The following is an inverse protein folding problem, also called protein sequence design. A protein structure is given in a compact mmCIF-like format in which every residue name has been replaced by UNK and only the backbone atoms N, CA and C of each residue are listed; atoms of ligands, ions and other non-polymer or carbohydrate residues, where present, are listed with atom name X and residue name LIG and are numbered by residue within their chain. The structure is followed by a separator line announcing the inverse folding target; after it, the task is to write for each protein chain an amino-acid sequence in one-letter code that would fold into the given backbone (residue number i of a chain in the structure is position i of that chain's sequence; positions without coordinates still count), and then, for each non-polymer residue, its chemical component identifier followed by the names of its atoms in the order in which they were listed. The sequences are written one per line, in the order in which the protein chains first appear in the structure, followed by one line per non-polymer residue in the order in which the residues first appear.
data_IF_604049555718
#
_entry.id   IF_604049555718
#
_cell.length_a   1.000
_cell.length_b   1.000
_cell.length_c   1.000
_cell.angle_alpha   90.00
_cell.angle_beta   90.00
_cell.angle_gamma   90.00
#
_symmetry.space_group_name_H-M   'P 1'
#
loop_
_entity.id
_entity.type
_entity.pdbx_description
1 polymer ?
#
# COMPACT_ATOMS: atom_id res chain seq x y z
N UNK A 1 16.69 -13.44 5.74
CA UNK A 1 16.56 -13.75 3.86
C UNK A 1 17.64 -12.70 3.28
N UNK A 2 18.61 -13.32 2.61
CA UNK A 2 19.80 -12.01 1.50
C UNK A 2 18.86 -12.06 0.40
N UNK A 3 19.18 -10.71 -0.73
CA UNK A 3 19.24 -10.27 -1.80
C UNK A 3 19.31 -11.82 -3.04
N UNK A 4 19.79 -12.42 -2.73
CA UNK A 4 20.07 -14.13 -3.53
C UNK A 4 19.13 -14.96 -3.00
N UNK A 5 18.36 -15.04 -2.02
CA UNK A 5 17.81 -16.13 -1.99
C UNK A 5 16.64 -15.97 -2.33
N UNK A 6 15.74 -14.53 -2.93
CA UNK A 6 14.74 -14.18 -3.06
C UNK A 6 15.00 -14.43 -4.99
N UNK A 7 16.11 -14.14 -5.48
CA UNK A 7 16.17 -14.43 -7.25
C UNK A 7 16.36 -16.02 -6.85
N UNK A 8 16.81 -16.67 -6.09
CA UNK A 8 16.71 -18.21 -7.04
C UNK A 8 15.34 -19.11 -7.16
N UNK A 9 14.67 -18.36 -7.17
CA UNK A 9 12.81 -18.95 -6.81
C UNK A 9 12.54 -18.36 -7.92
N UNK A 10 12.48 -17.26 -8.91
CA UNK A 10 12.05 -16.39 -9.97
C UNK A 10 12.37 -17.12 -10.89
N UNK A 11 11.50 -18.39 -11.70
CA UNK A 11 11.89 -18.87 -13.30
C UNK A 11 12.15 -17.65 -14.15
N UNK A 12 12.34 -17.77 -15.26
CA UNK A 12 12.56 -16.66 -15.91
C UNK A 12 10.93 -16.05 -17.00
N UNK A 13 9.81 -15.91 -15.49
CA UNK A 13 8.73 -15.37 -15.87
C UNK A 13 8.43 -14.34 -16.50
N UNK A 14 7.32 -13.86 -17.55
CA UNK A 14 7.26 -12.68 -17.75
C UNK A 14 6.79 -11.56 -16.91
N UNK A 15 6.90 -10.51 -16.62
CA UNK A 15 6.11 -9.27 -16.02
C UNK A 15 4.64 -9.02 -16.72
N UNK A 16 4.02 -9.87 -15.94
CA UNK A 16 2.46 -9.83 -15.36
C UNK A 16 1.94 -8.58 -15.78
N UNK A 17 2.09 -7.87 -14.69
CA UNK A 17 1.98 -6.31 -14.26
C UNK A 17 2.79 -5.91 -13.11
N UNK A 18 2.66 -4.22 -13.41
CA UNK A 18 3.38 -3.09 -12.48
C UNK A 18 2.64 -2.32 -12.26
N UNK A 19 2.99 -1.79 -10.56
CA UNK A 19 2.45 -0.69 -10.38
C UNK A 19 3.17 0.23 -9.63
N UNK A 20 3.05 1.67 -9.42
CA UNK A 20 4.72 2.29 -9.22
C UNK A 20 3.20 3.36 -8.20
N UNK A 21 4.35 4.09 -6.97
CA UNK A 21 3.07 4.66 -6.56
C UNK A 21 4.75 6.03 -5.55
N UNK A 22 4.24 7.09 -5.88
CA UNK A 22 5.40 7.59 -5.27
C UNK A 22 5.34 8.18 -3.49
N UNK A 23 6.76 7.99 -2.88
CA UNK A 23 6.69 7.68 -1.55
C UNK A 23 6.38 8.76 -0.50
N UNK A 24 7.36 9.67 -1.18
CA UNK A 24 7.07 10.88 -0.43
C UNK A 24 6.28 12.11 -1.67
N UNK A 25 5.14 12.58 -1.06
CA UNK A 25 4.20 13.07 -1.78
C UNK A 25 3.82 14.91 -1.19
N UNK A 26 4.53 15.17 -0.17
CA UNK A 26 4.76 16.41 0.61
C UNK A 26 6.19 16.80 0.85
N UNK A 27 6.47 17.94 0.73
CA UNK A 27 7.43 18.26 0.93
C UNK A 27 7.34 19.36 2.66
N UNK A 28 6.41 19.35 3.23
CA UNK A 28 6.39 20.22 4.35
C UNK A 28 6.87 19.67 5.65
N UNK A 29 7.91 20.19 6.48
CA UNK A 29 8.97 20.21 7.11
C UNK A 29 8.28 19.89 8.68
N UNK A 30 7.24 19.64 8.81
CA UNK A 30 6.49 19.42 9.81
C UNK A 30 5.75 17.58 9.80
N UNK A 31 5.87 17.48 8.44
CA UNK A 31 5.36 16.69 7.86
C UNK A 31 5.98 15.02 7.38
N UNK A 32 8.09 15.73 7.69
CA UNK A 32 9.05 14.52 7.33
C UNK A 32 8.97 13.86 8.49
N UNK A 33 8.89 13.84 9.21
CA UNK A 33 8.87 12.45 10.55
C UNK A 33 7.99 11.60 9.90
N UNK A 34 6.56 11.34 9.80
CA UNK A 34 5.37 10.87 9.54
C UNK A 34 5.66 10.05 8.19
N UNK A 35 6.34 11.03 7.32
CA UNK A 35 6.78 10.62 5.79
C UNK A 35 7.73 9.30 5.97
N UNK A 36 8.40 9.86 6.94
CA UNK A 36 9.88 8.52 7.18
C UNK A 36 9.38 7.47 8.04
N UNK A 37 8.12 7.72 9.05
CA UNK A 37 7.53 6.46 9.55
C UNK A 37 6.91 5.83 8.77
N UNK A 38 6.43 6.25 7.85
CA UNK A 38 5.74 5.55 6.35
C UNK A 38 6.41 4.73 5.85
N UNK A 39 7.66 5.23 5.02
CA UNK A 39 8.30 4.47 4.86
C UNK A 39 9.28 3.57 5.43
N UNK A 40 8.93 3.76 6.36
CA UNK A 40 9.51 2.30 7.43
C UNK A 40 9.19 1.00 7.44
N UNK A 41 7.48 2.33 7.92
CA UNK A 41 6.11 1.27 7.67
C UNK A 41 6.30 0.04 6.26
N UNK A 42 6.18 0.76 5.07
CA UNK A 42 6.10 0.35 4.19
C UNK A 42 7.22 -1.04 3.89
N UNK A 43 8.54 -0.38 4.34
CA UNK A 43 9.87 -1.40 4.07
C UNK A 43 9.78 -2.65 4.70
N UNK A 44 9.44 -2.36 6.22
CA UNK A 44 8.87 -3.34 7.11
C UNK A 44 7.68 -4.47 5.86
N UNK A 45 6.63 -4.05 5.80
CA UNK A 45 5.48 -4.92 5.30
C UNK A 45 6.28 -5.46 4.21
N UNK A 46 6.87 -4.88 3.51
CA UNK A 46 7.63 -5.25 1.92
C UNK A 46 8.56 -6.56 2.50
N UNK A 47 9.23 -6.48 3.46
CA UNK A 47 10.33 -7.77 3.80
C UNK A 47 9.16 -9.31 4.11
N UNK A 48 8.04 -8.62 3.88
CA UNK A 48 7.16 -10.03 4.66
C UNK A 48 6.54 -10.13 3.25
N UNK A 49 6.48 -9.90 2.00
CA UNK A 49 5.79 -9.64 0.86
C UNK A 49 6.68 -10.07 -0.41
N UNK A 50 7.70 -9.24 -0.59
CA UNK A 50 8.52 -9.45 -1.47
C UNK A 50 9.42 -10.80 -1.73
N UNK A 51 9.08 -11.66 -2.86
CA UNK A 51 9.47 -13.03 -2.99
C UNK A 51 8.76 -13.85 -2.76
N UNK A 52 7.55 -13.29 -2.63
CA UNK A 52 6.19 -14.30 -2.40
C UNK A 52 5.93 -15.00 -3.84
N UNK A 53 5.73 -16.65 -3.67
CA UNK A 53 5.19 -17.17 -4.99
C UNK A 53 3.55 -17.25 -4.20
N UNK A 54 2.36 -16.59 -4.99
CA UNK A 54 1.05 -16.82 -5.09
C UNK A 54 0.64 -17.96 -6.07
N UNK A 55 0.40 -19.25 -5.65
CA UNK A 55 0.02 -19.89 -6.69
C UNK A 55 -1.24 -20.20 -7.13
N UNK A 56 -1.27 -20.67 -8.90
CA UNK A 56 -2.68 -20.62 -9.20
C UNK A 56 -3.80 -20.58 -8.47
N UNK A 57 -4.79 -20.67 -8.61
CA UNK A 57 -6.20 -20.27 -7.96
C UNK A 57 -5.98 -20.51 -5.98
N UNK A 58 -5.05 -20.19 -5.69
CA UNK A 58 -4.96 -20.04 -4.05
C UNK A 58 -4.95 -18.35 -3.73
N UNK A 59 -5.81 -18.46 -2.58
CA UNK A 59 -6.09 -17.01 -2.26
C UNK A 59 -4.82 -15.99 -1.43
N UNK A 60 -4.06 -15.06 -2.10
CA UNK A 60 -3.66 -14.19 -1.30
C UNK A 60 -4.48 -13.52 -0.41
N UNK A 61 -3.98 -13.15 0.48
CA UNK A 61 -4.31 -12.28 1.92
C UNK A 61 -3.39 -11.51 2.40
N UNK A 62 -3.44 -9.92 2.08
CA UNK A 62 -2.16 -9.13 3.27
C UNK A 62 -2.58 -9.51 4.57
N UNK A 63 -2.95 -9.83 5.00
CA UNK A 63 -3.16 -9.94 6.06
C UNK A 63 -2.86 -11.12 7.19
N UNK A 64 -2.53 -11.92 6.21
CA UNK A 64 -2.03 -13.39 6.27
C UNK A 64 -0.48 -13.20 6.19
N UNK A 65 -0.07 -12.79 5.31
CA UNK A 65 1.35 -12.35 5.02
C UNK A 65 2.10 -11.38 6.26
N UNK A 66 1.54 -10.04 6.14
CA UNK A 66 2.03 -9.00 6.73
C UNK A 66 1.58 -9.07 8.61
N UNK A 67 2.57 -9.08 9.50
CA UNK A 67 2.34 -9.26 10.92
C UNK A 67 0.91 -7.89 11.55
N UNK A 68 0.32 -8.02 12.25
CA UNK A 68 -0.53 -7.00 13.06
C UNK A 68 0.73 -5.44 13.25
N UNK A 69 0.73 -4.35 12.32
CA UNK A 69 1.33 -3.37 12.72
C UNK A 69 1.25 -2.84 13.94
N UNK A 70 2.13 -2.64 15.04
CA UNK A 70 2.73 -2.77 16.02
C UNK A 70 4.25 -2.16 16.40
N UNK A 71 4.36 -1.62 17.31
CA UNK A 71 5.74 -0.94 17.66
C UNK A 71 6.73 -2.42 18.07
N UNK A 72 6.04 -3.56 18.38
CA UNK A 72 6.67 -4.82 19.25
C UNK A 72 6.92 -5.09 17.87
N UNK A 73 6.45 -5.32 16.76
CA UNK A 73 6.55 -5.97 15.33
C UNK A 73 7.53 -4.87 14.56
N UNK A 74 7.87 -4.22 14.89
CA UNK A 74 8.95 -3.30 14.61
C UNK A 74 8.49 -1.73 13.26
N UNK A 75 7.25 -2.02 13.44
CA UNK A 75 6.35 -0.79 12.67
C UNK A 75 6.40 0.81 13.83
N UNK A 76 6.41 1.70 13.22
CA UNK A 76 6.01 3.01 13.63
C UNK A 76 4.95 4.03 13.58
N UNK A 77 5.22 5.15 13.89
CA UNK A 77 4.12 6.26 13.83
C UNK A 77 4.50 6.68 12.64
N UNK A 78 3.48 6.75 11.28
CA UNK A 78 3.96 7.03 10.36
C UNK A 78 2.46 8.00 9.69
N UNK A 79 2.70 8.37 8.61
CA UNK A 79 1.55 9.15 7.83
C UNK A 79 0.43 7.94 7.25
N UNK A 80 -0.90 8.35 7.67
CA UNK A 80 -2.27 7.60 7.60
C UNK A 80 -2.84 8.65 6.74
N UNK A 81 -3.46 8.65 6.35
CA UNK A 81 -4.92 9.55 5.30
C UNK A 81 -6.27 9.16 6.22
N UNK A 82 -6.80 9.37 6.68
CA UNK A 82 -8.07 9.22 7.23
C UNK A 82 -9.48 10.19 7.21
N UNK A 83 -10.32 10.10 6.34
CA UNK A 83 -11.50 10.87 6.31
C UNK A 83 -11.20 12.03 5.74
N UNK A 84 -9.94 12.31 4.90
CA UNK A 84 -9.70 13.02 4.12
C UNK A 84 -8.32 14.33 4.64
N UNK A 85 -8.16 14.03 5.91
CA UNK A 85 -7.22 14.13 6.82
C UNK A 85 -5.50 13.80 7.32
N UNK A 86 -4.75 13.95 7.32
CA UNK A 86 -3.32 12.72 7.39
C UNK A 86 -3.24 13.99 9.00
N UNK A 87 -3.18 11.93 9.46
CA UNK A 87 -3.14 11.43 10.95
C UNK A 87 -1.60 10.98 11.39
N UNK A 88 -1.47 11.05 12.42
CA UNK A 88 -0.24 10.07 12.92
C UNK A 88 -0.77 8.85 13.02
N UNK A 89 0.01 7.43 12.80
CA UNK A 89 -0.68 6.28 13.20
C UNK A 89 0.40 5.34 12.67
N UNK A 90 0.45 4.28 14.05
CA UNK A 90 1.80 2.97 13.98
C UNK A 90 0.80 2.45 12.88
N UNK A 91 2.02 2.17 11.75
CA UNK A 91 1.62 1.48 10.86
C UNK A 91 0.76 2.41 9.54
N UNK A 92 0.56 3.53 10.00
CA UNK A 92 0.61 4.28 8.62
C UNK A 92 1.35 4.02 7.43
N UNK A 93 0.59 4.23 6.53
CA UNK A 93 1.14 3.60 5.11
C UNK A 93 0.70 2.42 4.31
N UNK A 94 0.44 1.67 5.21
CA UNK A 94 0.07 0.51 4.36
C UNK A 94 -1.24 0.49 3.17
N UNK A 95 -2.10 0.94 3.55
CA UNK A 95 -3.46 1.56 2.20
C UNK A 95 -2.51 1.91 1.06
N UNK A 96 -1.38 2.49 1.05
CA UNK A 96 -0.36 2.45 -0.29
C UNK A 96 -0.14 1.40 -0.90
N UNK A 97 0.34 0.78 -0.43
CA UNK A 97 0.71 -0.84 -0.44
C UNK A 97 -0.16 -1.95 -1.19
N UNK A 98 -1.52 -1.84 -0.12
CA UNK A 98 -2.51 -2.34 -0.40
C UNK A 98 -3.33 -1.97 -1.95
N UNK A 99 -3.09 -0.62 -2.32
CA UNK A 99 -3.31 0.21 -3.14
C UNK A 99 -2.67 -0.53 -4.71
N UNK A 100 -1.18 -0.45 -3.84
CA UNK A 100 -0.56 -0.88 -5.31
C UNK A 100 -0.42 -2.80 -5.64
N UNK A 101 -0.47 -3.02 -4.71
CA UNK A 101 -1.15 -4.22 -5.01
C UNK A 101 -2.53 -4.88 -5.52
N UNK A 102 -3.08 -4.46 -5.01
CA UNK A 102 -4.79 -4.38 -5.95
C UNK A 102 -4.55 -3.68 -7.41
N UNK A 103 -4.07 -2.56 -7.32
CA UNK A 103 -3.46 -2.43 -8.81
C UNK A 103 -2.42 -3.14 -9.67
N UNK A 104 -1.60 -4.22 -9.42
CA UNK A 104 -0.94 -4.87 -10.00
C UNK A 104 -2.18 -6.22 -10.42
N UNK A 105 -2.66 -6.72 -8.75
CA UNK A 105 -3.72 -7.83 -9.28
C UNK A 105 -4.59 -7.80 -10.29
N UNK A 106 -5.18 -6.33 -9.88
CA UNK A 106 -6.12 -6.31 -10.80
C UNK A 106 -5.61 -6.55 -12.97
N UNK A 107 -4.36 -5.08 -13.25
CA UNK A 107 -4.19 -5.48 -14.19
C UNK A 107 -3.27 -7.32 -14.60
N UNK A 108 -2.81 -7.99 -13.56
CA UNK A 108 -2.59 -8.92 -14.07
C UNK A 108 -3.90 -10.02 -14.26
N UNK A 109 -4.69 -9.69 -14.27
CA UNK A 109 -6.11 -10.19 -14.20
C UNK A 109 -6.51 -11.23 -13.16
N UNK A 110 -6.27 -10.84 -12.27
CA UNK A 110 -6.61 -11.47 -10.65
C UNK A 110 -7.81 -11.51 -10.55
N UNK A 111 -8.93 -13.14 -10.04
CA UNK A 111 -9.88 -12.31 -9.27
C UNK A 111 -9.76 -11.90 -7.81
N UNK A 112 -10.78 -10.86 -7.84
CA UNK A 112 -10.45 -10.32 -6.42
C UNK A 112 -11.48 -10.39 -5.29
N UNK A 113 -11.74 -11.18 -4.57
CA UNK A 113 -12.29 -11.94 -3.04
C UNK A 113 -12.39 -10.98 -1.93
N UNK A 114 -11.90 -9.92 -1.63
CA UNK A 114 -12.13 -8.53 -0.85
C UNK A 114 -11.41 -7.56 -1.10
N UNK A 115 -11.77 -6.79 -1.53
CA UNK A 115 -11.79 -5.29 -1.45
C UNK A 115 -12.39 -4.21 -0.87
N UNK A 116 -12.16 -3.40 0.30
CA UNK A 116 -12.66 -2.28 0.20
C UNK A 116 -12.23 -1.28 0.23
N UNK A 117 -12.87 -0.07 -0.75
CA UNK A 117 -12.92 1.21 -0.72
C UNK A 117 -12.70 1.95 0.20
N UNK A 118 -12.07 3.83 0.64
CA UNK A 118 -12.13 4.11 0.97
C UNK A 118 -13.22 5.10 1.31
N UNK A 119 -13.93 5.51 2.44
CA UNK A 119 -15.39 6.11 2.13
C UNK A 119 -14.76 7.67 2.05
N UNK A 120 -13.45 7.93 1.70
CA UNK A 120 -13.54 9.53 1.77
C UNK A 120 -12.53 9.48 0.18
N UNK A 121 -13.11 10.32 -0.58
CA UNK A 121 -11.89 9.66 -2.17
C UNK A 121 -11.64 11.77 -1.72
N UNK A 122 -9.98 11.61 -2.04
CA UNK A 122 -9.72 12.50 -2.30
C UNK A 122 -9.23 13.07 -3.68
N UNK A 123 -8.91 14.08 -4.38
CA UNK A 123 -8.55 14.08 -5.67
C UNK A 123 -7.47 13.87 -6.17
N UNK A 124 -7.59 12.95 -7.39
CA UNK A 124 -5.99 12.66 -7.39
C UNK A 124 -5.63 11.30 -7.13
N UNK A 125 -6.59 10.70 -6.16
CA UNK A 125 -6.12 9.71 -5.31
C UNK A 125 -6.24 8.18 -6.04
N UNK A 126 -5.71 6.82 -5.82
CA UNK A 126 -6.55 5.55 -5.78
C UNK A 126 -7.61 5.27 -6.02
N UNK A 127 -8.70 6.04 -5.01
CA UNK A 127 -9.74 6.07 -4.77
C UNK A 127 -10.74 6.52 -5.58
N UNK A 128 -10.37 8.05 -6.27
CA UNK A 128 -10.95 8.92 -7.30
C UNK A 128 -10.82 7.95 -8.51
N UNK A 129 -9.70 7.25 -8.76
CA UNK A 129 -9.72 6.32 -9.96
C UNK A 129 -10.15 5.28 -9.76
N UNK A 130 -11.17 4.24 -8.33
CA UNK A 130 -11.82 3.18 -8.48
C UNK A 130 -10.99 2.35 -7.99
N UNK A 131 -9.33 2.50 -7.97
CA UNK A 131 -8.67 1.72 -7.60
C UNK A 131 -7.66 1.79 -5.75
N UNK A 132 -8.43 1.80 -5.33
CA UNK A 132 -8.03 2.03 -4.11
C UNK A 132 -8.67 1.00 -2.94
N UNK A 133 -7.84 -0.16 -2.56
CA UNK A 133 -8.13 -1.26 -1.82
C UNK A 133 -7.29 -0.86 0.12
N UNK A 134 -8.59 -0.37 0.97
CA UNK A 134 -8.26 0.35 2.41
C UNK A 134 -7.57 -1.82 3.07
N UNK A 135 -6.83 -0.94 4.00
CA UNK A 135 -6.45 -2.59 4.88
C UNK A 135 -6.59 -2.25 6.64
N UNK A 136 -7.34 -3.08 7.13
CA UNK A 136 -7.07 -2.40 8.61
C UNK A 136 -7.18 -3.64 9.56
N UNK A 137 -6.31 -3.86 10.16
CA UNK A 137 -5.98 -5.09 11.20
C UNK A 137 -7.13 -5.11 12.12
N UNK A 138 -7.89 -6.67 12.17
CA UNK A 138 -7.72 -7.51 11.29
C UNK A 138 -9.08 -7.70 10.58
N UNK A 139 -9.87 -6.93 9.93
CA UNK A 139 -11.09 -7.22 9.55
C UNK A 139 -11.70 -6.17 8.11
N UNK A 140 -11.02 -5.55 7.94
CA UNK A 140 -10.15 -5.13 6.79
C UNK A 140 -9.24 -5.24 5.74
N UNK A 141 -9.61 -6.38 5.02
CA UNK A 141 -8.44 -6.99 4.26
C UNK A 141 -8.19 -6.51 2.70
N UNK A 142 -6.87 -6.68 1.75
CA UNK A 142 -7.08 -7.53 0.47
C UNK A 142 -6.96 -8.79 -0.04
N UNK A 143 -7.88 -9.80 -0.39
CA UNK A 143 -7.88 -10.76 -1.23
C UNK A 143 -7.87 -10.96 -2.48
N UNK A 144 -6.82 -11.82 -3.07
CA UNK A 144 -6.91 -12.25 -4.41
C UNK A 144 -6.62 -13.33 -5.12
N UNK A 145 -7.08 -13.75 -5.99
CA UNK A 145 -6.80 -15.07 -6.43
C UNK A 145 -6.32 -15.27 -7.87
N UNK A 146 -4.83 -15.56 -8.06
CA UNK A 146 -5.00 -15.40 -9.45
C UNK A 146 -5.09 -16.61 -10.47
N UNK A 147 -5.10 -17.06 -11.45
CA UNK A 147 -5.48 -17.87 -12.33
C UNK A 147 -4.30 -18.63 -12.54
N UNK A 148 -2.95 -18.08 -12.86
CA UNK A 148 -1.26 -18.41 -13.10
C UNK A 148 -0.73 -18.48 -11.64
N UNK A 149 0.32 -19.02 -11.86
CA UNK A 149 1.19 -18.81 -10.92
C UNK A 149 1.95 -17.42 -10.94
N UNK A 150 1.81 -16.54 -9.68
CA UNK A 150 2.84 -15.27 -9.93
C UNK A 150 3.68 -15.18 -8.77
N UNK A 151 5.15 -14.17 -9.02
CA UNK A 151 5.72 -14.17 -7.95
C UNK A 151 5.81 -12.29 -7.49
N UNK A 152 5.73 -12.44 -6.48
CA UNK A 152 5.31 -11.02 -5.79
C UNK A 152 7.10 -10.50 -5.53
N UNK A 153 7.15 -9.01 -6.47
CA UNK A 153 8.01 -7.90 -5.88
C UNK A 153 7.61 -6.91 -5.61
N UNK A 154 8.11 -6.81 -4.26
CA UNK A 154 8.06 -5.53 -3.28
C UNK A 154 9.39 -4.54 -3.44
N UNK A 155 9.43 -3.31 -3.90
CA UNK A 155 10.49 -3.06 -3.96
C UNK A 155 10.42 -1.41 -3.36
N UNK A 156 11.02 -0.61 -2.60
CA UNK A 156 10.97 0.79 -2.58
C UNK A 156 12.77 1.14 -2.83
N UNK A 157 12.30 1.85 -4.25
CA UNK A 157 13.44 2.37 -4.52
C UNK A 157 13.51 3.98 -5.41
N UNK A 158 14.51 4.59 -5.10
CA UNK A 158 14.37 6.26 -4.76
C UNK A 158 13.09 6.77 -3.80
N UNK A 159 12.34 7.11 -5.22
CA UNK A 159 11.34 7.80 -4.65
C UNK A 159 10.15 7.38 -4.70
N UNK A 160 9.93 5.81 -5.12
CA UNK A 160 9.14 5.14 -5.43
C UNK A 160 8.88 3.98 -4.43
N UNK A 161 7.56 3.16 -4.10
CA UNK A 161 6.64 2.10 -4.03
C UNK A 161 6.69 1.54 -5.70
N UNK A 162 7.10 0.35 -5.85
CA UNK A 162 7.22 -0.51 -6.70
C UNK A 162 6.45 -1.70 -6.72
N UNK A 163 5.50 -2.45 -7.05
CA UNK A 163 5.23 -3.39 -6.87
C UNK A 163 4.83 -4.11 -8.11
N UNK A 164 5.19 -5.44 -8.54
CA UNK A 164 5.53 -6.44 -9.33
C UNK A 164 4.63 -7.66 -9.65
N UNK A 165 4.12 -8.24 -9.92
CA UNK A 165 3.96 -9.95 -10.57
C UNK A 165 4.46 -9.67 -12.04
N UNK A 166 5.04 -11.56 -11.47
CA UNK A 166 5.87 -12.13 -12.31
C UNK A 166 5.25 -12.99 -12.66
N UNK A 167 4.59 -13.39 -13.93
CA UNK A 167 3.56 -14.65 -14.18
C UNK A 167 3.33 -14.73 -15.53
N UNK A 168 2.34 -15.72 -15.93
CA UNK A 168 1.45 -15.56 -17.13
C UNK A 168 -0.07 -14.69 -16.81
N UNK A 169 0.05 -13.14 -17.50
CA UNK A 169 -1.07 -12.91 -17.29
C UNK A 169 -2.03 -13.30 -17.98
N UNK A 170 -3.50 -12.92 -17.65
CA UNK A 170 -4.55 -12.75 -18.35
C UNK A 170 -4.58 -11.47 -19.16
N UNK A 171 -5.44 -11.28 -20.42
CA UNK A 171 -5.22 -10.42 -21.21
C UNK A 171 -6.57 -9.70 -20.16
N UNK A 172 -5.90 -8.20 -19.68
CA UNK A 172 -6.97 -7.17 -19.15
C UNK A 172 -7.59 -6.27 -19.97
N UNK A 173 -8.75 -5.83 -20.50
CA UNK A 173 -8.63 -4.23 -21.41
C UNK A 173 -8.74 -3.17 -19.86
N UNK A 174 -7.07 -3.07 -20.09
CA UNK A 174 -6.61 -1.91 -19.39
C UNK A 174 -7.36 -0.81 -20.25
N UNK A 175 -8.25 0.29 -18.95
CA UNK A 175 -8.11 1.76 -19.17
C UNK A 175 -6.91 2.29 -18.01
N UNK A 176 -6.25 3.07 -18.91
CA UNK A 176 -4.84 3.60 -18.52
C UNK A 176 -5.89 5.11 -17.52
N UNK A 177 -5.31 5.22 -16.32
CA UNK A 177 -5.67 6.61 -15.95
C UNK A 177 -3.66 7.09 -15.23
N UNK A 178 -3.25 7.73 -15.56
CA UNK A 178 -2.25 8.38 -14.65
C UNK A 178 -2.64 9.37 -14.00
N UNK A 179 -2.22 8.91 -12.59
CA UNK A 179 -2.49 9.63 -11.86
C UNK A 179 -1.38 10.75 -10.94
N UNK A 180 -1.97 11.86 -11.23
CA UNK A 180 -0.50 12.95 -10.67
C UNK A 180 -0.93 13.38 -9.22
N UNK A 181 -0.08 13.21 -8.36
CA UNK A 181 -0.34 13.53 -6.77
C UNK A 181 -1.01 14.57 -6.73
N UNK A 182 -1.99 14.67 -5.91
CA UNK A 182 -2.34 16.09 -5.34
C UNK A 182 -2.30 16.14 -3.73
N UNK A 183 -1.87 17.35 -3.24
CA UNK A 183 -1.71 17.58 -1.93
C UNK A 183 -2.84 17.60 -0.99
N UNK A 184 -2.95 16.27 -0.24
CA UNK A 184 -3.82 16.06 0.55
C UNK A 184 -3.64 16.61 2.02
N UNK A 185 -4.47 17.59 2.74
CA UNK A 185 -3.93 18.40 3.76
C UNK A 185 -4.03 17.44 5.13
N UNK A 186 -3.70 18.37 6.04
CA UNK A 186 -3.20 17.63 7.10
C UNK A 186 -4.09 18.22 8.41
N UNK A 187 -4.20 17.07 9.54
CA UNK A 187 -4.99 17.71 10.27
C UNK A 187 -4.89 19.44 10.69
N UNK A 188 -4.06 19.71 10.41
CA UNK A 188 -3.83 21.30 10.51
C UNK A 188 -4.02 22.14 9.88
N UNK A 189 -4.54 20.97 8.25
CA UNK A 189 -5.05 22.51 7.40
C UNK A 189 -6.50 21.51 6.45
N UNK A 190 -6.77 20.64 6.90
CA UNK A 190 -7.99 19.89 6.16
C UNK A 190 -9.07 20.30 6.82
N UNK A 191 -9.42 21.18 7.66
CA UNK A 191 -10.89 22.40 8.21
C UNK A 191 -11.83 21.07 8.57
N UNK A 192 -11.50 19.55 8.78
CA UNK A 192 -12.47 18.81 9.66
C UNK A 192 -12.26 18.68 10.90
N UNK A 193 -13.53 19.32 11.57
CA UNK A 193 -13.52 19.56 12.83
C UNK A 193 -14.46 17.87 13.56
N UNK A 194 -14.84 17.33 12.78
CA UNK A 194 -15.14 15.93 13.22
C UNK A 194 -14.32 14.87 13.57
N UNK A 195 -13.22 15.04 12.94
CA UNK A 195 -12.27 13.97 13.30
C UNK A 195 -12.12 13.54 14.81
N UNK A 196 -12.75 12.51 15.79
CA UNK A 196 -13.13 12.23 17.05
C UNK A 196 -11.79 12.13 17.71
N UNK A 197 -10.45 12.28 16.80
CA UNK A 197 -8.99 12.13 17.75
C UNK A 197 -8.62 13.52 17.47
N UNK A 198 -9.29 14.48 17.86
CA UNK A 198 -8.39 15.96 18.29
C UNK A 198 -8.74 16.25 19.60
N UNK A 199 -7.42 15.47 20.36
CA UNK A 199 -7.21 16.05 21.64
C UNK A 199 -5.72 16.08 21.12
N UNK A 200 -5.31 17.18 20.49
CA UNK A 200 -4.53 18.57 20.88
C UNK A 200 -3.07 17.80 21.78
N UNK A 201 -2.01 17.79 20.71
CA UNK A 201 -1.06 17.50 21.25
C UNK A 201 -0.19 19.09 21.92
N UNK A 202 -1.13 19.64 22.71
CA UNK A 202 -0.55 20.94 23.18
C UNK A 202 -0.62 20.19 24.98
N UNK A 203 0.72 19.61 24.90
CA UNK A 203 1.47 20.24 26.63
C UNK A 203 2.79 20.65 26.34
N UNK A 204 2.96 21.82 26.23
CA UNK A 204 4.22 22.68 26.80
C UNK A 204 3.40 23.06 28.18
N UNK A 205 5.27 22.28 29.25
CA UNK A 205 5.22 22.73 29.94
C UNK A 205 6.60 23.26 29.93
#
# INVERSE_FOLDING_TARGET
MTWLEILEHRPDAPLAAESRTVLRTSTVAAELRLQEGKIHNLAVAARYLNGLRIPAGEVFSFWRHVPRPTRRSGFKEGRELREGCIIPSVGGGLCQLSNALYSAALNAGCEIIERHAHTHVVPGSATAAGRDATVFWNYVDLRFRPRFDLWLEVALSGNELIVRLWGRAAPVSVVESSVSGADAASCETCGVETCRRNRLIHKSS
#
